data_IF_553441128765
#
_entry.id   IF_553441128765
#
_cell.length_a   1.000
_cell.length_b   1.000
_cell.length_c   1.000
_cell.angle_alpha   90.00
_cell.angle_beta   90.00
_cell.angle_gamma   90.00
#
_symmetry.space_group_name_H-M   'P 1'
#
loop_
_entity.id
_entity.type
_entity.pdbx_description
1 polymer ?
#
# COMPACT_ATOMS: atom_id res chain seq x y z
N UNK A 1 34.31 32.29 -10.04
CA UNK A 1 33.57 31.15 -9.48
C UNK A 1 33.58 30.23 -8.93
N UNK A 2 32.87 30.34 -7.55
CA UNK A 2 32.50 29.16 -6.55
C UNK A 2 31.06 28.71 -6.91
N UNK A 3 31.53 27.28 -7.07
CA UNK A 3 30.74 26.61 -7.25
C UNK A 3 29.24 27.22 -6.10
N UNK A 4 27.73 27.30 -6.55
CA UNK A 4 27.14 27.41 -5.98
C UNK A 4 26.50 25.84 -5.40
N UNK A 5 26.50 25.85 -3.59
CA UNK A 5 25.74 24.66 -3.26
C UNK A 5 24.48 24.98 -3.31
N UNK A 6 24.00 23.93 -4.17
CA UNK A 6 22.29 23.65 -4.37
C UNK A 6 22.13 22.79 -2.99
N UNK A 7 21.53 23.71 -2.02
CA UNK A 7 21.35 22.97 -0.98
C UNK A 7 19.71 22.64 -0.92
N UNK A 8 19.19 21.59 -1.19
CA UNK A 8 18.14 20.94 -1.46
C UNK A 8 17.46 21.39 -0.89
N UNK A 9 16.10 21.85 -0.78
CA UNK A 9 15.40 22.30 0.47
C UNK A 9 14.68 21.21 1.22
N UNK A 10 15.16 20.49 1.78
CA UNK A 10 14.11 19.42 2.28
C UNK A 10 12.83 20.05 3.48
N UNK A 11 11.80 19.88 3.13
CA UNK A 11 10.58 20.31 3.62
C UNK A 11 10.89 20.49 5.38
N UNK A 12 10.81 21.59 5.98
CA UNK A 12 11.33 21.44 7.50
C UNK A 12 10.77 20.13 8.11
N UNK A 13 11.16 19.66 8.90
CA UNK A 13 11.02 18.65 9.79
C UNK A 13 9.68 19.27 10.16
N UNK A 14 9.59 20.28 11.11
CA UNK A 14 8.60 20.87 11.73
C UNK A 14 7.02 21.10 10.83
N UNK A 15 6.91 20.27 9.68
CA UNK A 15 5.97 19.79 8.64
C UNK A 15 5.82 18.73 8.80
N UNK A 16 6.96 17.85 9.04
CA UNK A 16 6.47 16.75 9.45
C UNK A 16 6.38 16.26 10.67
N UNK A 17 6.21 16.80 11.67
CA UNK A 17 6.45 16.69 13.25
C UNK A 17 4.61 17.11 13.11
N UNK A 18 4.50 18.42 12.45
CA UNK A 18 2.76 18.61 12.27
C UNK A 18 1.96 17.47 12.00
N UNK A 19 1.86 16.24 11.46
CA UNK A 19 2.06 15.50 11.13
C UNK A 19 1.50 14.33 11.87
N UNK A 20 2.35 14.32 12.59
CA UNK A 20 2.63 13.21 13.81
C UNK A 20 2.30 14.45 15.49
N UNK A 21 0.89 14.55 15.62
CA UNK A 21 0.99 15.14 17.40
C UNK A 21 1.30 14.67 18.31
N UNK A 22 2.12 13.75 17.94
CA UNK A 22 2.09 12.48 19.37
C UNK A 22 3.62 11.87 19.02
N UNK A 23 3.99 12.58 17.73
CA UNK A 23 5.56 11.82 17.80
C UNK A 23 6.02 10.43 17.60
N UNK A 24 7.12 10.38 16.82
CA UNK A 24 7.34 8.74 17.12
C UNK A 24 7.79 7.95 17.85
N UNK A 25 7.96 9.00 18.94
CA UNK A 25 8.03 8.39 20.36
C UNK A 25 7.02 8.16 21.15
N UNK A 26 5.99 7.91 20.34
CA UNK A 26 4.32 7.60 21.25
C UNK A 26 4.07 6.12 21.78
N UNK A 27 5.09 5.50 21.40
CA UNK A 27 5.59 4.22 22.39
C UNK A 27 5.98 4.10 23.97
N UNK A 28 6.88 5.53 23.85
CA UNK A 28 7.09 5.81 25.20
C UNK A 28 5.81 6.33 25.89
N UNK A 29 6.12 5.95 27.26
CA UNK A 29 4.81 6.58 28.80
C UNK A 29 5.33 8.11 28.47
N UNK A 30 4.04 9.12 28.66
CA UNK A 30 4.78 10.92 28.91
C UNK A 30 5.29 10.71 29.88
N UNK A 31 5.67 10.00 31.00
CA UNK A 31 7.16 10.24 31.87
C UNK A 31 7.81 10.01 31.25
N UNK A 32 8.29 9.04 30.24
CA UNK A 32 9.50 8.59 29.70
C UNK A 32 10.12 9.79 28.85
N UNK A 33 8.76 10.00 27.67
CA UNK A 33 9.02 10.49 27.10
C UNK A 33 9.44 12.62 27.33
N UNK A 34 9.10 13.28 28.67
CA UNK A 34 8.76 14.09 29.59
C UNK A 34 10.67 14.33 29.93
N UNK A 35 11.34 13.04 30.35
CA UNK A 35 12.52 12.72 30.84
C UNK A 35 13.39 13.16 29.64
N UNK A 36 12.92 12.43 28.62
CA UNK A 36 13.70 12.82 27.25
C UNK A 36 13.81 14.30 26.60
N UNK A 37 12.72 14.73 26.97
CA UNK A 37 12.60 16.23 26.29
C UNK A 37 12.68 17.44 27.27
N UNK A 38 13.25 16.82 28.68
CA UNK A 38 13.86 17.57 29.45
C UNK A 38 15.38 17.69 29.43
N UNK A 39 16.17 16.70 28.98
CA UNK A 39 17.22 16.53 29.32
C UNK A 39 18.16 16.42 27.87
N UNK A 40 17.39 15.38 27.13
CA UNK A 40 18.00 15.35 25.80
C UNK A 40 18.41 16.55 24.51
N UNK A 41 19.60 17.06 24.06
CA UNK A 41 19.56 17.93 22.98
C UNK A 41 18.03 18.03 21.80
N UNK A 42 17.69 18.83 21.17
CA UNK A 42 16.49 18.55 20.44
C UNK A 42 17.14 17.99 19.09
N UNK A 43 18.51 18.05 18.82
CA UNK A 43 18.54 17.71 17.48
C UNK A 43 18.96 15.95 17.71
N UNK A 44 19.34 15.76 19.30
CA UNK A 44 19.76 14.40 19.22
C UNK A 44 18.04 13.41 19.55
N UNK A 45 16.67 14.43 19.80
CA UNK A 45 15.59 13.60 20.21
C UNK A 45 15.16 13.58 18.61
N UNK A 46 15.49 14.45 17.80
CA UNK A 46 15.35 14.56 16.31
C UNK A 46 16.38 13.49 15.32
N UNK A 47 17.39 12.61 16.23
CA UNK A 47 18.24 11.80 15.62
C UNK A 47 17.54 10.87 15.47
N UNK A 48 17.46 10.63 17.39
CA UNK A 48 16.42 9.22 17.58
C UNK A 48 15.53 8.83 17.21
N UNK A 49 14.15 9.78 16.50
CA UNK A 49 13.59 9.76 15.95
C UNK A 49 13.79 9.04 14.56
N UNK A 50 14.65 9.63 13.76
CA UNK A 50 14.89 9.03 12.43
C UNK A 50 15.60 8.01 12.74
N UNK A 51 16.60 8.04 13.37
CA UNK A 51 17.18 6.38 14.08
C UNK A 51 15.99 5.60 13.93
N UNK A 52 15.15 5.52 15.00
CA UNK A 52 14.26 4.41 15.01
C UNK A 52 13.65 4.50 13.62
N UNK A 53 12.82 5.49 13.08
CA UNK A 53 12.15 5.32 11.87
C UNK A 53 12.84 4.74 10.81
N UNK A 54 14.39 4.87 10.76
CA UNK A 54 14.95 4.13 9.49
C UNK A 54 15.34 3.08 10.13
N UNK A 55 15.29 2.27 11.21
CA UNK A 55 15.60 0.84 11.92
C UNK A 55 17.06 0.74 12.17
N UNK A 56 17.82 1.78 12.17
CA UNK A 56 19.02 2.39 12.20
C UNK A 56 19.90 2.29 13.97
N UNK A 57 20.89 1.87 13.94
CA UNK A 57 21.51 1.31 15.33
C UNK A 57 21.56 2.46 16.33
N UNK A 58 21.14 3.43 17.23
CA UNK A 58 21.04 4.18 18.24
C UNK A 58 22.58 5.04 18.02
N UNK A 59 23.12 6.02 18.65
CA UNK A 59 24.25 6.54 18.39
C UNK A 59 24.55 6.07 20.39
N UNK A 60 25.65 6.70 20.48
CA UNK A 60 26.40 6.26 21.75
C UNK A 60 25.32 7.14 22.98
N UNK A 61 25.38 8.29 21.97
CA UNK A 61 25.10 9.74 22.82
C UNK A 61 23.38 9.21 23.01
N UNK A 62 22.10 8.50 22.04
CA UNK A 62 21.08 8.55 22.24
C UNK A 62 20.77 7.21 23.50
N UNK A 63 21.72 6.52 23.55
CA UNK A 63 21.68 5.38 24.40
C UNK A 63 21.85 5.72 26.23
N UNK A 64 22.77 6.67 25.92
CA UNK A 64 23.02 7.60 27.59
C UNK A 64 22.17 7.91 28.06
N UNK A 65 21.13 8.85 27.16
CA UNK A 65 20.06 9.46 27.45
C UNK A 65 18.64 8.53 27.99
N UNK A 66 18.69 7.63 27.09
CA UNK A 66 17.45 6.29 27.25
C UNK A 66 18.04 6.18 28.89
N UNK A 67 19.43 5.43 29.25
CA UNK A 67 19.85 4.98 30.33
C UNK A 67 19.38 5.69 31.54
N UNK A 68 19.56 7.25 31.58
CA UNK A 68 19.67 8.58 32.16
C UNK A 68 17.65 8.40 32.69
N UNK A 69 17.43 8.22 31.10
CA UNK A 69 15.68 8.12 31.70
C UNK A 69 15.23 6.76 32.19
N UNK A 70 15.62 6.09 32.61
CA UNK A 70 15.50 4.39 32.78
C UNK A 70 14.72 3.95 31.29
N UNK A 71 14.76 4.32 30.17
CA UNK A 71 14.24 3.73 29.15
C UNK A 71 14.81 2.74 28.59
N UNK A 72 14.70 1.15 28.25
CA UNK A 72 15.25 -0.18 27.38
C UNK A 72 15.41 0.92 26.63
N UNK A 73 16.37 0.74 25.90
CA UNK A 73 16.50 0.83 24.67
C UNK A 73 15.54 0.04 23.19
N UNK A 74 14.62 0.73 22.40
CA UNK A 74 13.52 -0.18 21.79
C UNK A 74 14.78 -1.18 21.42
N UNK A 75 14.44 -2.49 21.15
CA UNK A 75 15.42 -3.52 20.29
C UNK A 75 15.96 -3.37 18.99
N UNK A 76 16.72 -3.39 18.56
CA UNK A 76 17.41 -2.79 17.63
C UNK A 76 16.59 -3.77 16.63
N UNK A 77 16.24 -3.75 15.47
CA UNK A 77 15.78 -4.99 14.43
C UNK A 77 16.87 -5.08 14.12
N UNK A 78 17.12 -6.69 14.47
CA UNK A 78 18.26 -8.12 14.98
C UNK A 78 18.67 -8.05 15.87
N UNK A 79 18.52 -7.55 16.79
CA UNK A 79 19.01 -7.70 18.23
C UNK A 79 18.50 -8.02 19.63
N UNK A 80 17.27 -8.42 19.35
CA UNK A 80 16.64 -9.27 20.20
C UNK A 80 16.71 -10.58 20.13
N UNK A 81 16.74 -11.85 20.96
CA UNK A 81 16.00 -12.98 20.98
C UNK A 81 14.76 -12.83 19.75
N UNK A 82 14.91 -13.35 18.71
CA UNK A 82 14.23 -13.25 17.86
C UNK A 82 12.25 -13.48 18.17
N UNK A 83 11.90 -12.65 18.51
CA UNK A 83 10.59 -12.09 18.78
C UNK A 83 10.57 -10.50 17.71
N UNK A 84 11.51 -10.77 16.82
CA UNK A 84 11.08 -10.14 15.39
C UNK A 84 10.19 -11.31 15.26
N UNK A 85 8.79 -11.77 15.02
CA UNK A 85 8.28 -12.65 14.55
C UNK A 85 8.69 -12.51 13.07
N UNK A 86 9.44 -13.71 13.14
CA UNK A 86 9.73 -14.23 11.73
C UNK A 86 8.78 -13.91 10.83
N UNK A 87 8.37 -14.01 10.01
CA UNK A 87 7.47 -13.75 9.00
C UNK A 87 6.02 -14.79 9.49
N UNK A 88 5.44 -14.21 10.38
CA UNK A 88 4.25 -15.35 10.89
C UNK A 88 4.64 -16.62 9.78
N UNK A 89 5.35 -17.70 10.81
CA UNK A 89 4.95 -19.04 10.30
C UNK A 89 4.08 -19.15 9.59
N UNK A 90 3.50 -18.76 8.18
CA UNK A 90 2.44 -19.31 8.18
C UNK A 90 2.77 -20.42 7.62
N UNK A 91 1.96 -21.71 7.62
CA UNK A 91 2.43 -23.03 7.63
C UNK A 91 3.10 -23.33 6.52
N UNK A 92 4.13 -23.70 6.78
CA UNK A 92 4.71 -23.62 5.58
C UNK A 92 5.05 -25.05 5.15
N UNK A 93 3.67 -25.16 4.14
CA UNK A 93 3.65 -26.53 3.07
C UNK A 93 4.92 -26.70 2.61
N UNK A 94 5.50 -28.03 3.42
CA UNK A 94 6.59 -28.70 2.82
C UNK A 94 6.93 -28.94 0.98
N UNK A 95 5.58 -28.65 0.75
CA UNK A 95 5.46 -29.06 -0.50
C UNK A 95 5.08 -27.82 -1.43
N UNK A 96 6.23 -26.79 -1.50
CA UNK A 96 6.52 -25.60 -2.32
C UNK A 96 7.44 -26.00 -3.36
N UNK A 97 6.70 -26.89 -4.60
CA UNK A 97 7.03 -26.95 -5.62
C UNK A 97 7.14 -25.91 -6.73
N UNK A 98 8.03 -24.92 -6.55
CA UNK A 98 7.80 -23.49 -7.47
C UNK A 98 7.09 -22.41 -6.80
N UNK A 99 8.56 -21.52 -6.47
CA UNK A 99 8.07 -20.46 -5.27
C UNK A 99 7.48 -19.59 -6.65
N UNK A 100 6.41 -18.59 -6.58
CA UNK A 100 6.05 -17.37 -7.42
C UNK A 100 7.20 -16.49 -7.68
N UNK A 101 7.62 -16.13 -8.63
CA UNK A 101 8.60 -14.85 -8.57
C UNK A 101 8.29 -13.62 -9.87
N UNK A 102 8.79 -12.87 -10.06
CA UNK A 102 9.01 -11.82 -11.11
C UNK A 102 10.17 -11.94 -12.20
N UNK A 103 9.34 -11.61 -13.49
CA UNK A 103 10.51 -11.32 -14.65
C UNK A 103 10.04 -10.53 -15.00
N UNK A 104 10.89 -9.79 -16.41
CA UNK A 104 10.78 -8.62 -17.06
C UNK A 104 10.52 -7.23 -16.39
N UNK A 105 11.13 -7.16 -15.07
CA UNK A 105 10.85 -5.67 -14.54
C UNK A 105 11.18 -4.36 -15.52
N UNK A 106 10.21 -3.78 -16.00
CA UNK A 106 10.61 -2.65 -16.99
C UNK A 106 10.14 -1.44 -16.76
N UNK A 107 10.63 -0.22 -16.09
CA UNK A 107 9.83 1.07 -16.25
C UNK A 107 8.89 1.09 -17.26
N UNK A 108 7.95 1.88 -16.88
CA UNK A 108 6.97 2.26 -17.88
C UNK A 108 7.60 4.08 -18.14
N UNK A 109 8.63 4.36 -17.47
CA UNK A 109 8.80 6.30 -17.30
C UNK A 109 7.38 7.21 -16.93
N UNK A 110 6.85 6.58 -16.61
CA UNK A 110 5.53 7.26 -16.14
C UNK A 110 5.19 7.63 -14.52
N UNK A 111 5.22 8.89 -14.15
CA UNK A 111 4.86 8.70 -12.79
C UNK A 111 3.69 8.59 -11.83
N UNK A 112 3.72 7.82 -10.44
CA UNK A 112 2.60 7.47 -10.38
C UNK A 112 2.56 6.63 -9.28
N UNK A 113 1.73 6.74 -8.50
CA UNK A 113 0.73 5.78 -7.51
C UNK A 113 -0.34 4.54 -8.17
N UNK A 114 -0.99 3.93 -6.91
CA UNK A 114 -1.85 2.95 -7.05
C UNK A 114 -2.77 2.96 -8.89
N UNK A 115 -1.62 2.11 -9.06
CA UNK A 115 -2.16 2.18 -10.64
C UNK A 115 -3.22 0.43 -10.53
N UNK A 116 -4.12 0.82 -11.41
CA UNK A 116 -5.57 -0.56 -11.81
C UNK A 116 -5.33 -0.68 -13.28
N UNK A 117 -5.36 -1.89 -13.08
CA UNK A 117 -5.48 -2.51 -14.76
C UNK A 117 -6.75 -3.19 -15.20
N UNK A 118 -7.26 -2.80 -15.96
CA UNK A 118 -8.09 -3.01 -16.55
C UNK A 118 -8.52 -3.57 -18.28
N UNK A 119 -9.11 -4.80 -18.18
CA UNK A 119 -9.03 -5.48 -19.41
C UNK A 119 -10.07 -4.50 -20.32
N UNK A 120 -9.75 -4.22 -21.30
CA UNK A 120 -10.79 -3.39 -22.64
C UNK A 120 -11.39 -4.50 -23.56
N UNK A 121 -10.17 -4.97 -24.17
CA UNK A 121 -10.48 -5.96 -24.90
C UNK A 121 -9.23 -7.16 -25.16
N UNK A 122 -9.44 -8.02 -26.37
CA UNK A 122 -8.49 -9.43 -26.54
C UNK A 122 -6.69 -8.44 -26.84
N UNK A 123 -7.00 -7.12 -27.21
CA UNK A 123 -5.66 -6.51 -27.80
C UNK A 123 -5.41 -4.85 -26.57
N UNK A 124 -6.70 -4.66 -25.78
CA UNK A 124 -6.08 -3.37 -25.50
C UNK A 124 -6.83 -3.66 -23.57
N UNK A 125 -5.93 -2.50 -22.92
CA UNK A 125 -5.86 -2.48 -21.44
C UNK A 125 -6.27 -1.02 -21.54
N UNK A 126 -7.13 -0.61 -20.51
CA UNK A 126 -7.06 0.87 -20.03
C UNK A 126 -5.81 1.00 -18.85
N UNK A 127 -5.01 1.76 -18.28
CA UNK A 127 -4.25 1.83 -16.88
C UNK A 127 -4.99 2.92 -16.30
N UNK A 128 -4.87 3.02 -15.05
CA UNK A 128 -5.68 4.11 -14.33
C UNK A 128 -4.51 3.91 -13.33
N UNK A 129 -4.42 5.67 -12.80
CA UNK A 129 -2.98 5.24 -11.66
C UNK A 129 -2.87 7.04 -11.08
N UNK A 130 -2.73 7.20 -9.74
CA UNK A 130 -2.62 8.71 -9.47
C UNK A 130 -1.42 9.23 -10.13
N UNK A 131 -1.32 10.74 -9.89
CA UNK A 131 -0.39 11.15 -10.41
C UNK A 131 -0.34 12.65 -10.35
N UNK A 132 0.50 13.26 -10.10
CA UNK A 132 0.90 14.55 -9.93
C UNK A 132 0.97 15.65 -10.70
N UNK A 133 0.98 15.19 -12.05
CA UNK A 133 0.78 15.88 -13.50
C UNK A 133 -0.14 15.48 -13.80
N UNK A 134 -1.28 14.77 -13.70
CA UNK A 134 -2.71 14.96 -13.57
C UNK A 134 -3.66 15.55 -12.80
N UNK A 135 -3.08 16.01 -12.20
CA UNK A 135 -4.03 16.77 -10.74
C UNK A 135 -5.13 15.25 -10.16
N UNK A 136 -4.73 14.30 -9.69
CA UNK A 136 -6.07 13.08 -9.93
C UNK A 136 -5.37 12.00 -10.14
N UNK A 137 -6.37 11.45 -10.98
CA UNK A 137 -6.20 10.08 -11.50
C UNK A 137 -6.30 9.90 -13.33
N UNK A 138 -5.00 9.47 -13.63
CA UNK A 138 -4.84 9.87 -15.06
C UNK A 138 -5.47 8.62 -15.61
N UNK A 139 -5.44 8.09 -16.88
CA UNK A 139 -6.45 7.26 -17.76
C UNK A 139 -5.42 7.31 -19.07
N UNK A 140 -5.04 6.09 -19.03
CA UNK A 140 -4.30 5.72 -20.50
C UNK A 140 -4.26 4.57 -20.96
N UNK A 141 -4.15 4.92 -22.40
CA UNK A 141 -5.19 3.15 -23.21
C UNK A 141 -3.70 2.54 -23.49
N UNK A 142 -3.60 1.34 -23.24
CA UNK A 142 -2.48 0.39 -23.75
C UNK A 142 -2.49 -0.32 -24.45
N UNK A 143 -1.92 -1.34 -25.21
CA UNK A 143 -1.27 -2.41 -25.59
C UNK A 143 -1.09 -3.61 -23.98
N UNK A 144 -0.97 -4.84 -24.61
CA UNK A 144 -0.35 -5.91 -23.70
C UNK A 144 0.92 -5.55 -23.48
N UNK A 145 1.76 -4.95 -24.17
CA UNK A 145 2.90 -4.73 -23.97
C UNK A 145 3.26 -3.53 -23.00
N UNK A 146 2.05 -2.80 -22.44
CA UNK A 146 2.02 -1.28 -22.16
C UNK A 146 2.88 -0.43 -22.60
N UNK A 147 2.79 -0.22 -24.17
CA UNK A 147 2.96 0.69 -24.71
C UNK A 147 1.52 1.67 -24.68
N UNK A 148 1.82 2.94 -23.96
CA UNK A 148 0.22 3.38 -23.37
C UNK A 148 0.14 4.49 -24.04
N UNK A 149 -0.94 5.23 -24.37
CA UNK A 149 -1.23 6.66 -25.38
C UNK A 149 -2.66 7.62 -23.85
N UNK A 150 -2.32 8.61 -23.07
CA UNK A 150 -2.60 9.32 -22.42
C UNK A 150 -4.08 9.63 -23.50
N UNK A 151 -5.39 9.11 -22.79
CA UNK A 151 -6.70 9.76 -22.38
C UNK A 151 -7.04 10.67 -22.43
N UNK A 152 -6.87 11.18 -20.77
CA UNK A 152 -7.30 11.98 -20.26
C UNK A 152 -7.21 11.61 -18.52
N UNK A 153 -7.34 12.45 -17.60
CA UNK A 153 -7.63 12.50 -16.34
C UNK A 153 -8.91 12.83 -15.71
N UNK A 154 -9.04 12.40 -14.49
CA UNK A 154 -10.48 12.51 -13.67
C UNK A 154 -9.57 13.38 -12.18
N UNK A 155 -10.32 14.39 -12.18
CA UNK A 155 -9.62 15.11 -10.95
C UNK A 155 -10.23 14.62 -9.44
N UNK A 156 -9.43 14.66 -8.43
CA UNK A 156 -9.67 14.87 -7.23
C UNK A 156 -10.19 13.46 -6.46
N UNK A 157 -9.94 12.28 -7.54
CA UNK A 157 -10.34 10.49 -7.46
C UNK A 157 -8.60 10.62 -6.95
N UNK A 158 -8.33 9.45 -6.25
CA UNK A 158 -7.17 8.07 -5.84
C UNK A 158 -7.64 6.71 -5.49
N UNK A 159 -6.64 6.40 -5.76
CA UNK A 159 -7.04 4.97 -5.49
C UNK A 159 -7.96 3.93 -6.14
N UNK A 160 -8.29 3.89 -7.23
CA UNK A 160 -9.04 3.18 -7.90
C UNK A 160 -9.24 1.96 -8.21
N UNK A 161 -10.12 1.59 -8.32
CA UNK A 161 -10.56 0.28 -9.06
C UNK A 161 -11.87 -0.10 -9.39
N UNK A 162 -12.08 -0.73 -10.64
CA UNK A 162 -13.27 -1.10 -11.04
C UNK A 162 -13.49 -2.52 -11.42
N UNK A 163 -14.40 -2.46 -10.58
CA UNK A 163 -15.12 -4.01 -11.46
C UNK A 163 -16.66 -4.31 -12.09
N UNK A 164 -16.94 -5.09 -13.41
CA UNK A 164 -18.41 -5.53 -13.86
C UNK A 164 -18.42 -6.15 -13.30
N UNK A 165 -20.10 -5.30 -12.49
CA UNK A 165 -21.02 -6.31 -11.88
C UNK A 165 -21.92 -7.29 -12.36
N UNK A 166 -22.42 -8.56 -12.07
CA UNK A 166 -22.98 -9.23 -12.80
C UNK A 166 -24.12 -9.12 -13.37
N UNK A 167 -24.99 -7.31 -13.48
CA UNK A 167 -25.39 -6.65 -14.06
C UNK A 167 -24.91 -5.87 -15.62
N UNK A 168 -23.47 -5.99 -15.72
CA UNK A 168 -22.61 -5.48 -16.09
C UNK A 168 -22.21 -4.12 -16.44
N UNK A 169 -23.10 -3.71 -15.13
CA UNK A 169 -22.29 -2.11 -14.56
C UNK A 169 -21.30 -1.66 -13.83
N UNK A 170 -20.19 -1.23 -14.48
CA UNK A 170 -18.71 -0.72 -14.02
C UNK A 170 -18.96 0.14 -12.76
N UNK A 171 -18.55 -0.54 -11.95
CA UNK A 171 -18.95 0.02 -11.17
C UNK A 171 -17.33 0.44 -9.91
N UNK A 172 -17.00 1.77 -9.71
CA UNK A 172 -15.55 1.79 -9.49
C UNK A 172 -15.88 2.15 -8.06
N UNK A 173 -14.51 2.00 -7.41
CA UNK A 173 -14.71 1.93 -6.14
C UNK A 173 -13.08 3.09 -5.59
N UNK A 174 -13.06 4.17 -5.02
CA UNK A 174 -11.96 5.07 -5.20
C UNK A 174 -12.16 5.76 -3.69
N UNK A 175 -11.08 6.48 -3.51
CA UNK A 175 -10.41 7.33 -2.41
C UNK A 175 -10.99 8.70 -2.68
N UNK A 176 -11.72 9.33 -1.93
CA UNK A 176 -11.80 11.10 -1.85
C UNK A 176 -11.86 11.65 -0.39
N UNK A 177 -11.31 12.90 -0.96
CA UNK A 177 -11.18 13.76 0.49
C UNK A 177 -12.60 14.55 0.62
N UNK A 178 -12.96 14.19 1.63
CA UNK A 178 -14.42 14.70 2.05
C UNK A 178 -13.84 16.08 3.23
N UNK A 179 -14.56 17.47 2.50
CA UNK A 179 -13.50 19.07 3.35
C UNK A 179 -14.14 19.04 4.61
N UNK A 180 -15.81 18.48 4.76
CA UNK A 180 -16.74 18.85 5.59
C UNK A 180 -15.96 17.74 6.86
N UNK A 181 -15.99 16.57 7.16
CA UNK A 181 -15.30 16.00 8.12
C UNK A 181 -13.55 15.62 8.22
N UNK A 182 -13.00 16.05 6.81
CA UNK A 182 -11.45 16.33 7.20
C UNK A 182 -11.20 14.77 7.12
N UNK A 183 -11.31 13.74 5.99
CA UNK A 183 -11.41 12.63 6.29
C UNK A 183 -10.89 11.82 4.69
N UNK A 184 -10.32 10.93 4.21
CA UNK A 184 -10.20 10.31 3.14
C UNK A 184 -11.95 9.39 3.35
N UNK A 185 -12.83 8.83 2.25
CA UNK A 185 -13.34 8.07 2.56
C UNK A 185 -13.70 7.42 1.23
N UNK A 186 -14.08 5.76 1.53
CA UNK A 186 -14.25 5.20 -0.04
C UNK A 186 -15.56 5.29 -0.64
N UNK A 187 -15.55 6.16 -1.83
CA UNK A 187 -16.63 6.28 -2.12
C UNK A 187 -17.36 5.21 -3.34
N UNK A 188 -18.14 4.88 -4.08
CA UNK A 188 -18.38 4.12 -5.19
C UNK A 188 -19.57 5.00 -6.30
N UNK A 189 -19.23 4.52 -7.58
CA UNK A 189 -19.96 5.07 -8.48
C UNK A 189 -19.70 4.58 -9.61
N UNK A 190 -20.65 4.81 -10.41
CA UNK A 190 -20.53 4.22 -12.15
C UNK A 190 -19.61 4.82 -13.04
N UNK A 191 -18.93 4.17 -13.42
CA UNK A 191 -17.44 4.67 -14.31
C UNK A 191 -18.73 4.38 -15.99
N UNK A 192 -17.69 5.61 -16.85
CA UNK A 192 -18.75 5.45 -18.46
C UNK A 192 -17.40 4.03 -19.07
N UNK A 193 -18.22 3.77 -20.25
CA UNK A 193 -17.05 2.55 -20.89
C UNK A 193 -15.90 3.31 -21.33
N UNK A 194 -15.34 4.92 -21.84
CA UNK A 194 -14.34 4.84 -21.62
C UNK A 194 -13.20 5.47 -20.87
N UNK A 195 -14.25 4.81 -19.20
CA UNK A 195 -13.41 5.60 -18.53
C UNK A 195 -12.84 6.81 -18.20
N UNK A 196 -13.70 7.84 -18.75
CA UNK A 196 -12.91 8.88 -18.71
C UNK A 196 -14.44 10.26 -17.14
N UNK A 197 -15.69 9.39 -17.13
CA UNK A 197 -16.42 9.95 -16.30
C UNK A 197 -17.09 9.08 -15.31
N UNK A 198 -17.52 9.38 -14.55
CA UNK A 198 -18.20 8.87 -13.38
C UNK A 198 -20.02 9.11 -12.98
N UNK A 199 -20.62 8.57 -12.75
CA UNK A 199 -22.55 9.19 -12.07
C UNK A 199 -23.09 8.19 -11.08
N UNK A 200 -23.76 8.56 -10.33
CA UNK A 200 -24.34 7.90 -9.22
C UNK A 200 -22.81 7.80 -8.21
N UNK A 201 -21.97 9.16 -7.68
CA UNK A 201 -21.36 8.60 -6.31
C UNK A 201 -21.77 8.79 -5.16
N UNK A 202 -21.52 7.98 -4.75
CA UNK A 202 -22.27 7.79 -3.04
C UNK A 202 -20.96 7.17 -1.70
N UNK A 203 -20.93 7.89 -1.04
CA UNK A 203 -20.11 7.09 0.28
C UNK A 203 -20.64 5.44 0.48
N UNK A 204 -19.68 5.02 0.79
CA UNK A 204 -19.50 3.96 1.54
C UNK A 204 -19.70 3.32 3.27
N UNK A 205 -19.48 5.06 3.56
CA UNK A 205 -19.67 5.55 4.79
C UNK A 205 -18.06 4.33 6.01
N UNK A 206 -17.27 4.44 5.05
CA UNK A 206 -15.73 3.91 5.29
C UNK A 206 -15.02 4.96 5.15
N UNK A 207 -14.41 5.68 6.18
CA UNK A 207 -13.30 6.52 6.60
C UNK A 207 -11.99 5.78 7.51
N UNK A 208 -11.46 7.14 6.79
CA UNK A 208 -9.53 6.94 7.49
C UNK A 208 -9.22 7.22 8.77
N UNK A 209 -10.80 7.78 9.41
CA UNK A 209 -10.64 8.29 11.23
C UNK A 209 -9.30 8.86 11.33
N UNK A 210 -8.61 9.30 10.60
CA UNK A 210 -7.61 10.19 10.94
C UNK A 210 -5.93 9.29 10.57
N UNK A 211 -6.11 8.47 9.98
CA UNK A 211 -5.07 7.30 9.58
C UNK A 211 -3.88 8.04 8.47
N UNK A 212 -2.61 8.16 8.32
CA UNK A 212 -2.31 8.30 7.16
C UNK A 212 -2.09 7.10 6.11
N UNK A 213 -1.36 6.14 6.25
CA UNK A 213 -1.25 5.27 5.50
C UNK A 213 -2.55 3.80 5.21
N UNK A 214 -3.53 4.80 4.95
CA UNK A 214 -5.22 4.21 4.97
C UNK A 214 -5.69 4.34 3.43
N UNK A 215 -6.75 3.42 2.87
CA UNK A 215 -6.90 3.94 1.65
C UNK A 215 -6.65 2.23 0.62
N UNK A 216 -6.28 2.70 -0.94
CA UNK A 216 -5.61 1.59 -1.83
C UNK A 216 -6.56 0.79 -1.81
N UNK A 217 -8.42 1.05 -2.01
CA UNK A 217 -9.18 0.07 -2.21
C UNK A 217 -9.01 -0.68 -3.48
N UNK A 218 -9.23 -2.23 -3.16
CA UNK A 218 -8.97 -3.60 -3.95
C UNK A 218 -10.71 -3.86 -4.10
N UNK A 219 -11.16 -4.00 -5.34
CA UNK A 219 -12.38 -4.49 -5.39
C UNK A 219 -12.28 -6.11 -6.05
N UNK A 220 -13.26 -6.98 -6.16
CA UNK A 220 -12.99 -8.14 -6.84
C UNK A 220 -14.57 -9.02 -6.76
N UNK A 221 -15.69 -9.68 -7.59
CA UNK A 221 -16.88 -9.92 -7.94
C UNK A 221 -16.28 -11.41 -7.20
N UNK A 222 -16.95 -11.57 -6.00
CA UNK A 222 -17.13 -13.17 -5.68
C UNK A 222 -17.92 -13.88 -6.22
N UNK A 223 -17.47 -15.66 -6.00
CA UNK A 223 -18.56 -16.67 -6.82
C UNK A 223 -19.94 -16.60 -6.91
N UNK A 224 -20.30 -15.72 -6.03
CA UNK A 224 -21.67 -15.95 -5.66
C UNK A 224 -22.28 -14.64 -6.30
N UNK A 225 -21.37 -13.99 -7.03
CA UNK A 225 -21.91 -12.47 -7.51
C UNK A 225 -21.91 -11.34 -6.75
N UNK A 226 -21.59 -10.69 -5.59
CA UNK A 226 -21.35 -9.80 -4.52
C UNK A 226 -20.03 -9.45 -4.94
N UNK A 227 -19.98 -8.08 -4.27
CA UNK A 227 -18.69 -7.49 -4.38
C UNK A 227 -17.75 -7.56 -3.03
N UNK A 228 -16.80 -7.99 -2.85
CA UNK A 228 -15.61 -7.47 -1.64
C UNK A 228 -14.67 -6.81 -2.40
N UNK A 229 -15.02 -5.77 -0.90
CA UNK A 229 -13.54 -4.79 -1.22
C UNK A 229 -12.57 -5.23 -0.01
N UNK A 230 -11.26 -4.91 -0.27
CA UNK A 230 -10.03 -4.72 0.75
C UNK A 230 -9.47 -3.29 0.76
N UNK A 231 -9.40 -2.98 1.88
CA UNK A 231 -8.49 -1.57 1.89
C UNK A 231 -7.52 -1.64 3.45
N UNK A 232 -6.24 -0.94 3.12
CA UNK A 232 -5.86 -0.63 4.32
C UNK A 232 -6.03 -0.25 5.43
N UNK A 233 -6.82 -0.55 6.54
CA UNK A 233 -7.40 -0.20 7.94
C UNK A 233 -6.17 0.50 8.90
N UNK A 234 -5.71 1.21 9.32
CA UNK A 234 -4.76 1.75 10.31
C UNK A 234 -5.36 1.95 11.57
N UNK A 235 -4.14 0.89 12.51
CA UNK A 235 -4.37 1.26 14.02
C UNK A 235 -2.87 2.03 14.39
N UNK A 236 -3.18 2.79 15.22
CA UNK A 236 -2.28 3.78 15.55
C UNK A 236 -0.95 2.86 15.94
N UNK A 237 0.46 3.31 15.58
CA UNK A 237 1.68 2.64 15.54
C UNK A 237 2.50 2.34 14.67
N UNK A 238 3.53 1.78 15.14
CA UNK A 238 4.23 1.31 13.95
C UNK A 238 3.94 -0.15 13.68
N UNK A 239 3.88 -0.29 12.35
CA UNK A 239 3.37 -1.74 12.14
C UNK A 239 1.73 -1.46 12.54
N UNK A 240 0.99 -0.79 12.32
CA UNK A 240 -0.65 -0.94 12.93
C UNK A 240 -1.50 -0.90 11.86
N UNK A 241 -0.93 -0.97 10.11
CA UNK A 241 -1.52 -0.81 9.24
C UNK A 241 -2.11 -2.57 9.29
N UNK A 242 -3.17 -2.62 8.72
CA UNK A 242 -4.20 -3.56 8.44
C UNK A 242 -5.04 -4.34 7.25
N UNK A 243 -4.73 -4.98 6.84
CA UNK A 243 -5.72 -5.32 5.42
C UNK A 243 -6.81 -5.65 6.02
N UNK A 244 -7.99 -5.33 5.65
CA UNK A 244 -9.55 -5.65 5.97
C UNK A 244 -10.04 -5.60 4.98
N UNK A 245 -11.64 -6.27 4.92
CA UNK A 245 -12.55 -6.24 4.12
C UNK A 245 -14.10 -6.35 4.09
N UNK A 246 -15.12 -6.05 3.29
CA UNK A 246 -16.14 -5.92 3.38
C UNK A 246 -16.77 -6.66 2.26
N UNK A 247 -18.19 -7.75 2.73
CA UNK A 247 -18.83 -8.02 1.38
C UNK A 247 -19.99 -7.29 1.11
N UNK A 248 -20.35 -6.68 0.06
CA UNK A 248 -21.87 -6.46 -0.50
C UNK A 248 -22.61 -6.67 -0.25
N UNK A 249 -23.70 -6.65 0.47
CA UNK A 249 -25.48 -6.78 0.91
C UNK A 249 -25.79 -7.84 -0.55
N UNK A 250 -25.77 -6.79 -1.31
CA UNK A 250 -26.04 -7.13 -2.94
C UNK A 250 -25.21 -7.14 -4.19
N UNK A 251 -25.58 -7.86 -5.05
CA UNK A 251 -24.40 -7.67 -6.22
C UNK A 251 -23.97 -6.35 -7.02
N UNK A 252 -25.14 -5.05 -6.56
CA UNK A 252 -25.11 -3.94 -7.47
C UNK A 252 -23.70 -3.21 -6.29
N UNK A 253 -22.99 -3.97 -5.33
CA UNK A 253 -21.87 -3.48 -4.49
C UNK A 253 -21.67 -1.97 -3.87
N UNK A 254 -23.41 -1.48 -3.31
CA UNK A 254 -23.76 -0.12 -2.81
C UNK A 254 -23.49 -0.13 -1.47
N UNK A 255 -23.78 -1.62 -0.87
CA UNK A 255 -24.01 -1.45 0.68
C UNK A 255 -23.00 -2.56 1.35
N UNK A 256 -22.52 -2.21 2.65
CA UNK A 256 -21.38 -3.50 2.23
C UNK A 256 -21.38 -3.73 3.99
N UNK A 257 -21.45 -4.46 4.51
CA UNK A 257 -20.85 -5.40 5.66
C UNK A 257 -19.22 -5.80 5.74
N UNK A 258 -18.66 -5.49 7.10
CA UNK A 258 -17.77 -5.50 7.11
C UNK A 258 -17.46 -7.05 7.66
N UNK A 259 -16.55 -7.38 7.08
CA UNK A 259 -16.16 -9.13 7.23
C UNK A 259 -15.26 -9.53 8.61
N UNK A 260 -15.64 -10.65 9.63
CA UNK A 260 -14.98 -10.12 10.95
C UNK A 260 -13.53 -10.43 10.50
N UNK A 261 -12.71 -10.06 11.41
CA UNK A 261 -11.13 -10.19 11.46
C UNK A 261 -10.33 -9.73 10.62
N UNK A 262 -9.15 -9.87 10.49
CA UNK A 262 -8.12 -9.57 9.53
C UNK A 262 -7.58 -9.54 8.15
N UNK A 263 -7.53 -9.63 6.96
CA UNK A 263 -7.13 -10.53 6.11
C UNK A 263 -5.81 -10.60 6.65
N UNK A 264 -4.66 -9.56 6.59
CA UNK A 264 -3.58 -9.65 7.29
C UNK A 264 -3.16 -8.17 8.38
N UNK A 265 -1.85 -8.51 9.02
CA UNK A 265 -1.74 -7.67 10.16
C UNK A 265 0.01 -7.09 10.43
N UNK A 266 -0.06 -5.88 10.84
CA UNK A 266 1.30 -5.60 10.89
C UNK A 266 2.19 -5.29 10.27
N UNK A 267 1.18 -4.54 8.86
CA UNK A 267 2.16 -3.86 8.03
C UNK A 267 2.08 -4.24 6.77
N UNK A 268 1.39 -5.17 6.79
CA UNK A 268 0.70 -5.49 5.21
C UNK A 268 -0.42 -4.42 4.74
N UNK A 269 0.08 -4.06 3.54
CA UNK A 269 -0.49 -3.22 2.71
C UNK A 269 -0.43 -3.16 1.00
N UNK A 270 -1.67 -2.33 0.75
CA UNK A 270 -1.68 -2.01 -0.79
C UNK A 270 -1.94 -3.94 -1.47
N UNK A 271 -3.32 -4.06 -1.13
CA UNK A 271 -3.59 -5.67 -1.60
C UNK A 271 -4.23 -5.60 -2.83
N UNK A 272 -4.08 -6.18 -3.90
CA UNK A 272 -4.76 -6.93 -5.18
C UNK A 272 -5.03 -8.29 -5.22
N UNK A 273 -6.18 -8.78 -5.34
CA UNK A 273 -6.80 -9.65 -5.71
C UNK A 273 -6.68 -9.93 -6.97
N UNK A 274 -5.82 -11.10 -7.67
CA UNK A 274 -5.63 -11.98 -9.31
C UNK A 274 -6.43 -12.65 -9.47
N UNK A 275 -7.43 -13.32 -8.37
CA UNK A 275 -8.17 -14.37 -8.78
C UNK A 275 -8.96 -14.70 -7.92
N UNK A 276 -10.55 -14.63 -8.28
CA UNK A 276 -11.48 -14.28 -7.20
C UNK A 276 -12.01 -16.05 -7.68
N UNK A 277 -11.97 -17.27 -7.35
CA UNK A 277 -12.85 -18.38 -8.17
C UNK A 277 -13.16 -19.47 -7.03
N UNK A 278 -14.29 -20.22 -6.99
CA UNK A 278 -14.56 -21.11 -6.22
C UNK A 278 -13.16 -22.03 -5.59
N UNK A 279 -12.85 -22.07 -4.32
CA UNK A 279 -11.63 -22.48 -3.69
C UNK A 279 -10.10 -21.97 -4.23
N UNK A 280 -10.38 -21.27 -5.52
CA UNK A 280 -9.10 -20.49 -5.61
C UNK A 280 -8.95 -19.27 -5.89
N UNK A 281 -8.35 -18.80 -4.88
CA UNK A 281 -8.00 -17.42 -4.93
C UNK A 281 -6.25 -16.62 -4.68
N UNK A 282 -6.07 -16.52 -5.61
CA UNK A 282 -4.91 -15.19 -5.71
C UNK A 282 -4.50 -13.92 -5.25
N UNK A 283 -3.63 -13.46 -4.20
CA UNK A 283 -3.33 -12.06 -4.67
C UNK A 283 -2.17 -11.65 -4.23
N UNK A 284 -1.92 -10.32 -5.06
CA UNK A 284 -0.25 -9.71 -4.75
C UNK A 284 -0.66 -8.41 -3.70
N UNK A 285 0.14 -7.84 -2.87
CA UNK A 285 0.41 -7.61 -1.73
C UNK A 285 1.48 -7.08 -1.15
N UNK A 286 1.63 -5.14 -0.45
CA UNK A 286 2.85 -4.94 -0.40
C UNK A 286 3.28 -5.08 0.81
N UNK A 287 4.80 -5.55 1.74
CA UNK A 287 5.17 -5.23 3.09
C UNK A 287 6.53 -4.77 2.99
N UNK A 288 7.00 -3.82 4.15
CA UNK A 288 8.31 -3.68 4.54
C UNK A 288 8.89 -4.83 5.27
N UNK A 289 10.16 -5.18 4.62
CA UNK A 289 10.69 -6.37 5.42
C UNK A 289 11.09 -5.74 6.89
N UNK A 290 11.31 -4.80 6.68
CA UNK A 290 11.76 -3.77 8.38
C UNK A 290 10.77 -3.30 9.35
N UNK A 291 9.42 -4.18 8.79
CA UNK A 291 8.17 -3.89 9.61
C UNK A 291 8.11 -1.99 9.24
N UNK A 292 8.95 -0.94 8.48
CA UNK A 292 7.96 0.12 8.40
C UNK A 292 7.41 0.18 6.82
N UNK A 293 6.08 0.59 7.32
CA UNK A 293 5.29 0.22 5.71
C UNK A 293 5.34 0.98 5.21
N UNK A 294 6.50 2.16 4.42
CA UNK A 294 7.00 3.01 3.75
C UNK A 294 8.29 2.90 3.36
N UNK A 295 9.02 2.21 3.79
CA UNK A 295 10.12 2.10 3.12
C UNK A 295 10.98 0.94 3.79
N UNK A 296 11.98 0.30 3.01
CA UNK A 296 11.66 -0.88 1.88
C UNK A 296 10.33 -1.39 1.78
N UNK A 297 9.60 -0.83 0.63
CA UNK A 297 8.42 -2.11 0.89
C UNK A 297 8.77 -3.14 -0.50
N UNK A 298 8.16 -4.64 -0.33
CA UNK A 298 8.81 -5.70 -1.04
C UNK A 298 7.01 -6.54 -1.59
N UNK A 299 7.03 -7.20 -2.40
CA UNK A 299 6.01 -7.56 -3.19
C UNK A 299 5.65 -8.89 -2.67
N UNK A 300 4.73 -9.43 -2.14
CA UNK A 300 4.52 -11.03 -2.10
C UNK A 300 3.13 -11.40 -2.94
N UNK A 301 3.35 -12.86 -2.42
CA UNK A 301 2.02 -13.31 -3.17
C UNK A 301 0.71 -13.95 -1.87
N UNK A 302 -0.18 -14.31 -2.34
CA UNK A 302 -0.97 -15.11 -0.97
C UNK A 302 -2.14 -16.08 -1.89
N UNK A 303 -2.19 -17.24 -1.46
CA UNK A 303 -3.11 -18.05 -1.82
C UNK A 303 -4.62 -18.17 -0.89
N UNK A 304 -5.83 -18.74 -1.08
CA UNK A 304 -7.16 -18.51 0.09
C UNK A 304 -7.95 -19.16 -0.74
N UNK A 305 -9.02 -20.20 -0.35
CA UNK A 305 -10.00 -20.69 -0.72
C UNK A 305 -10.93 -19.95 -0.41
N UNK A 306 -11.40 -18.49 0.13
CA UNK A 306 -12.74 -17.80 0.57
C UNK A 306 -12.59 -16.28 -0.25
N UNK A 307 -11.11 -15.98 -0.13
CA UNK A 307 -10.78 -14.73 -0.21
C UNK A 307 -10.66 -14.05 1.86
N UNK A 308 -10.59 -14.26 2.63
CA UNK A 308 -10.45 -14.07 3.99
C UNK A 308 -9.41 -15.00 4.82
N UNK A 309 -9.24 -15.90 4.80
CA UNK A 309 -8.20 -16.52 5.14
C UNK A 309 -7.31 -16.78 4.31
N UNK A 310 -6.03 -16.19 4.50
CA UNK A 310 -4.78 -16.33 3.37
C UNK A 310 -3.51 -16.91 3.76
N UNK A 311 -2.71 -17.81 2.79
CA UNK A 311 -2.15 -18.82 2.90
C UNK A 311 -0.75 -17.99 2.01
N UNK A 312 0.53 -17.64 2.66
CA UNK A 312 1.23 -16.93 2.05
C UNK A 312 2.58 -17.54 2.63
N UNK A 313 3.87 -17.65 1.79
CA UNK A 313 5.22 -18.12 1.77
C UNK A 313 5.92 -17.44 2.83
N UNK A 314 6.16 -15.82 3.00
CA UNK A 314 6.44 -14.89 3.72
C UNK A 314 8.38 -14.62 2.57
N UNK A 315 8.10 -15.08 1.41
CA UNK A 315 9.04 -14.80 1.05
C UNK A 315 9.15 -13.67 -0.58
N UNK A 316 9.88 -12.79 -0.31
CA UNK A 316 9.23 -11.61 -1.39
C UNK A 316 9.08 -12.08 -2.75
N UNK A 317 8.67 -11.78 -3.06
CA UNK A 317 8.85 -11.83 -4.88
C UNK A 317 9.65 -10.89 -6.10
N UNK A 318 9.93 -9.67 -4.91
CA UNK A 318 10.23 -8.43 -5.91
C UNK A 318 11.81 -8.28 -5.19
N UNK A 319 12.70 -7.67 -6.10
CA UNK A 319 13.93 -7.55 -5.54
C UNK A 319 13.75 -6.10 -4.27
N UNK A 320 15.22 -6.63 -3.59
CA UNK A 320 15.17 -5.74 -2.53
C UNK A 320 16.29 -4.56 -2.05
N UNK A 321 16.03 -4.00 -3.88
CA UNK A 321 17.09 -3.17 -4.24
C UNK A 321 16.49 -1.82 -4.35
N UNK A 322 14.69 -1.69 -4.18
CA UNK A 322 13.88 -0.61 -4.52
C UNK A 322 12.44 -1.13 -3.68
N UNK A 323 12.00 0.05 -3.16
CA UNK A 323 10.80 0.33 -2.84
C UNK A 323 9.33 -0.53 -4.21
N UNK A 324 8.51 -1.51 -3.61
CA UNK A 324 7.06 -1.74 -4.76
C UNK A 324 6.41 -1.93 -4.24
N UNK A 325 5.35 -0.72 -4.34
CA UNK A 325 4.05 -0.46 -3.95
C UNK A 325 2.47 -0.63 -4.92
N UNK A 326 1.45 -0.51 -4.14
CA UNK A 326 0.16 -0.69 -5.01
C UNK A 326 -0.05 -1.60 -6.23
N UNK A 327 0.32 -2.63 -6.05
CA UNK A 327 0.51 -3.48 -6.93
C UNK A 327 -0.85 -3.75 -7.57
N UNK A 328 -0.71 -3.98 -8.81
CA UNK A 328 -2.28 -4.67 -9.81
C UNK A 328 -1.53 -5.51 -10.81
N UNK A 329 -2.70 -6.43 -11.31
CA UNK A 329 -2.49 -7.44 -12.23
C UNK A 329 -3.58 -8.06 -12.55
N UNK A 330 -3.49 -8.37 -13.95
CA UNK A 330 -4.49 -9.66 -14.76
C UNK A 330 -3.89 -10.93 -15.50
N UNK A 331 -4.59 -11.66 -15.73
CA UNK A 331 -4.41 -13.38 -15.98
C UNK A 331 -3.82 -12.55 -17.23
N UNK A 332 -3.20 -13.05 -17.82
CA UNK A 332 -2.41 -13.85 -19.28
C UNK A 332 -3.14 -14.99 -20.05
N UNK A 333 -3.18 -14.93 -21.31
CA UNK A 333 -3.59 -15.84 -21.67
C UNK A 333 -2.60 -17.15 -21.83
N UNK A 334 -1.69 -17.13 -20.80
CA UNK A 334 -0.39 -18.09 -20.79
C UNK A 334 -0.48 -18.66 -19.80
N UNK A 335 -1.66 -18.25 -18.79
CA UNK A 335 -1.23 -18.73 -17.55
C UNK A 335 -0.38 -17.76 -16.39
N UNK A 336 0.53 -17.11 -17.06
CA UNK A 336 1.11 -15.61 -15.71
C UNK A 336 0.16 -14.38 -15.57
N UNK A 337 0.89 -13.69 -15.57
CA UNK A 337 0.42 -12.31 -14.88
C UNK A 337 1.23 -10.98 -15.18
N UNK A 338 0.14 -10.11 -15.78
CA UNK A 338 0.97 -8.89 -16.04
C UNK A 338 0.68 -8.17 -14.89
N UNK A 339 1.99 -7.28 -14.35
CA UNK A 339 1.34 -6.65 -12.87
C UNK A 339 2.23 -5.28 -13.42
N UNK A 340 1.37 -4.34 -12.74
CA UNK A 340 2.15 -3.19 -12.47
C UNK A 340 1.91 -2.63 -11.49
N UNK A 341 3.42 -2.40 -10.51
CA UNK A 341 3.65 -1.27 -9.36
C UNK A 341 4.15 -0.10 -9.85
N UNK A 342 3.73 0.54 -8.26
CA UNK A 342 4.43 1.84 -8.09
C UNK A 342 5.99 1.43 -7.51
N UNK A 343 7.02 1.89 -8.23
CA UNK A 343 8.34 1.84 -7.83
C UNK A 343 9.02 3.33 -6.90
N UNK A 344 9.29 2.98 -5.58
CA UNK A 344 10.26 4.33 -5.73
C UNK A 344 11.76 3.96 -5.04
N UNK A 345 12.80 4.42 -5.03
CA UNK A 345 14.19 4.56 -4.09
C UNK A 345 13.61 3.77 -2.72
N UNK A 346 14.74 3.24 -2.48
CA UNK A 346 14.68 2.59 -0.82
C UNK A 346 15.20 4.24 0.11
N UNK A 347 14.88 5.16 0.00
CA UNK A 347 15.67 6.22 0.73
C UNK A 347 14.46 6.72 1.01
N UNK A 348 14.53 7.13 2.29
CA UNK A 348 13.77 7.50 2.97
C UNK A 348 13.64 9.16 2.77
N UNK A 349 11.71 9.62 2.32
CA UNK A 349 11.76 11.19 2.12
C UNK A 349 11.34 11.13 0.55
N UNK A 350 12.31 9.48 -0.18
CA UNK A 350 12.03 9.99 -1.61
C UNK A 350 10.68 9.81 -2.27
N UNK A 351 10.11 10.36 -2.92
CA UNK A 351 8.83 10.22 -3.11
C UNK A 351 8.41 10.49 -4.47
N UNK A 352 9.43 10.47 -5.73
CA UNK A 352 9.56 10.37 -6.69
C UNK A 352 9.28 8.30 -7.26
N UNK A 353 8.03 8.31 -7.21
CA UNK A 353 7.16 6.75 -7.57
C UNK A 353 6.98 6.93 -8.90
N UNK A 354 7.82 5.64 -9.65
CA UNK A 354 7.16 5.51 -10.97
C UNK A 354 6.54 3.79 -11.35
N UNK A 355 5.83 3.80 -12.42
CA UNK A 355 5.15 2.57 -12.73
C UNK A 355 5.96 1.95 -13.64
N UNK A 356 5.82 0.13 -12.92
CA UNK A 356 7.18 -0.89 -13.48
C UNK A 356 5.80 -1.89 -13.76
N UNK A 357 6.67 -2.21 -15.23
CA UNK A 357 5.61 -3.63 -15.27
C UNK A 357 6.54 -4.57 -14.99
N UNK A 358 5.54 -6.00 -15.03
CA UNK A 358 5.96 -6.96 -14.29
C UNK A 358 5.33 -8.55 -14.82
N UNK A 359 6.31 -9.39 -15.13
CA UNK A 359 5.50 -10.75 -15.44
C UNK A 359 5.54 -11.28 -14.03
N UNK A 360 4.54 -11.69 -13.35
CA UNK A 360 4.32 -12.41 -12.21
C UNK A 360 4.46 -14.29 -12.70
N UNK A 361 4.95 -14.86 -12.20
CA UNK A 361 4.98 -16.27 -12.40
C UNK A 361 4.37 -16.97 -11.17
N UNK A 362 3.29 -17.74 -11.36
CA UNK A 362 2.38 -18.24 -9.93
C UNK A 362 2.49 -19.54 -10.40
N UNK A 363 2.56 -20.98 -9.47
CA UNK A 363 2.52 -21.67 -9.56
C UNK A 363 0.51 -22.09 -9.84
#
# INVERSE_FOLDING_TARGET
NEPKNDEAQMGSIDEILKEFPDGILSFLSKKERNCLDENAPFELLRQIELDLYAGRPFSEDAIKYFDMCNIPPPPLPGEGESNVQAFPEGNVSENVEENAYLVDIVSLNQDGVSPHLEVVNSTTLRLFYSSLSANGLAVDLCDYDLNCTRQGAIERIQDLTIVETTSGTRRGYFVEFNPNTKSKEIMTAIFSEDGLSYTNQISLGISDGGSIAWGVPDAVVIPDGRIRIYWVDESSGMRGEKIVSATSETPEGISFTKDPGYRFENGYVDFEVLVAEENNWKAIFSFSPEGLPKIPQSLFVATSKDGLEWDFTGVPISPLDLSYLDPTGILLSNGDYLVVSAVAPNELGDRDYFLYKKILKMP
#
